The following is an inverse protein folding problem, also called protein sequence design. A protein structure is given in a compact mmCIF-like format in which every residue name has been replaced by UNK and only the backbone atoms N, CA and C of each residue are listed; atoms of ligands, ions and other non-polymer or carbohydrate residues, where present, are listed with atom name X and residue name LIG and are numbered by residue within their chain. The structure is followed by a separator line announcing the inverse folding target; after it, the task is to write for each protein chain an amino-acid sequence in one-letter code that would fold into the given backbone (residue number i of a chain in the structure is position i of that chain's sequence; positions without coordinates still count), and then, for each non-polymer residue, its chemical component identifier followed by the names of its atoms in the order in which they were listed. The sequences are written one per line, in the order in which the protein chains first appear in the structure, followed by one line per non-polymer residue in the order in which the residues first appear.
data_IF_507569988803
#
_entry.id   IF_507569988803
#
_cell.length_a   1.000
_cell.length_b   1.000
_cell.length_c   1.000
_cell.angle_alpha   90.00
_cell.angle_beta   90.00
_cell.angle_gamma   90.00
#
_symmetry.space_group_name_H-M   'P 1'
#
loop_
_entity.id
_entity.type
_entity.pdbx_description
1 polymer ?
#
# COMPACT_ATOMS: atom_id res chain seq x y z
N UNK A 1 17.30 -6.01 -23.02
CA UNK A 1 16.67 -6.31 -21.64
C UNK A 1 17.01 -5.89 -20.22
N UNK A 2 16.72 -4.74 -19.88
CA UNK A 2 17.21 -3.99 -18.75
C UNK A 2 16.39 -4.75 -17.53
N UNK A 3 17.49 -4.76 -16.58
CA UNK A 3 16.54 -5.36 -15.40
C UNK A 3 16.04 -4.50 -14.34
N UNK A 4 15.82 -3.44 -14.84
CA UNK A 4 15.64 -2.23 -13.40
C UNK A 4 14.00 -1.68 -13.91
N UNK A 5 13.79 -2.13 -14.74
CA UNK A 5 12.48 -1.60 -14.88
C UNK A 5 10.89 -2.59 -14.53
N UNK A 6 11.73 -3.97 -14.01
CA UNK A 6 10.27 -4.39 -13.20
C UNK A 6 10.02 -4.10 -11.44
N UNK A 7 10.74 -3.06 -11.24
CA UNK A 7 10.43 -2.20 -10.07
C UNK A 7 9.55 -1.23 -10.20
N UNK A 8 9.04 -0.34 -11.18
CA UNK A 8 8.35 0.40 -11.30
C UNK A 8 6.86 0.33 -11.16
N UNK A 9 6.42 -0.72 -10.46
CA UNK A 9 4.69 -1.31 -9.95
C UNK A 9 4.72 -0.53 -8.34
N UNK A 10 5.29 0.20 -8.12
CA UNK A 10 5.07 -0.14 -6.25
C UNK A 10 5.96 1.13 -5.56
N UNK A 11 6.54 2.08 -6.43
CA UNK A 11 7.67 3.64 -5.59
C UNK A 11 7.35 4.30 -6.38
N UNK A 12 6.84 5.96 -5.92
CA UNK A 12 6.51 6.86 -6.05
C UNK A 12 8.52 7.62 -6.81
N UNK A 13 9.38 7.06 -6.95
CA UNK A 13 10.65 6.84 -7.12
C UNK A 13 10.86 6.64 -8.81
N UNK A 14 10.03 6.52 -9.84
CA UNK A 14 9.76 6.46 -11.20
C UNK A 14 9.16 7.95 -11.97
N UNK A 15 8.83 9.26 -11.09
CA UNK A 15 8.11 10.09 -11.39
C UNK A 15 9.64 10.92 -11.62
N UNK A 16 10.26 10.95 -10.42
CA UNK A 16 11.13 12.07 -10.22
C UNK A 16 12.17 11.80 -11.76
N UNK A 17 12.63 10.08 -11.81
CA UNK A 17 13.56 10.16 -12.88
C UNK A 17 12.99 10.34 -14.84
N UNK A 18 11.51 10.63 -14.51
CA UNK A 18 11.05 10.94 -15.67
C UNK A 18 11.28 12.47 -15.96
N UNK A 19 11.03 13.44 -14.88
CA UNK A 19 11.40 14.62 -15.07
C UNK A 19 12.89 15.30 -15.35
N UNK A 20 13.37 14.31 -14.90
CA UNK A 20 15.10 15.01 -15.66
C UNK A 20 15.14 14.77 -16.87
N UNK A 21 14.54 13.77 -17.48
CA UNK A 21 14.74 12.99 -18.93
C UNK A 21 14.05 14.24 -20.05
N UNK A 22 12.97 15.13 -19.29
CA UNK A 22 12.25 15.90 -20.19
C UNK A 22 12.78 17.45 -20.05
N UNK A 23 13.91 17.68 -20.02
CA UNK A 23 13.77 19.29 -20.16
C UNK A 23 12.80 19.88 -20.79
N UNK A 24 11.33 19.96 -20.54
CA UNK A 24 10.27 20.69 -21.03
C UNK A 24 10.45 22.21 -20.57
N UNK A 25 11.03 23.38 -21.13
CA UNK A 25 11.46 24.89 -21.13
C UNK A 25 9.38 24.79 -20.95
N UNK A 26 8.96 25.36 -19.66
CA UNK A 26 7.86 25.75 -19.20
C UNK A 26 7.52 26.94 -20.43
N UNK A 27 6.38 26.66 -21.08
CA UNK A 27 5.78 27.71 -21.55
C UNK A 27 5.26 29.00 -20.01
N UNK A 28 5.15 30.32 -20.39
CA UNK A 28 5.54 31.53 -19.61
C UNK A 28 3.70 31.19 -19.07
N UNK A 29 3.78 31.61 -17.71
CA UNK A 29 2.72 31.50 -16.75
C UNK A 29 1.75 32.73 -16.49
N UNK A 30 0.85 32.38 -18.38
CA UNK A 30 -0.05 33.88 -17.85
C UNK A 30 -0.66 33.39 -19.55
N UNK A 31 -1.14 32.03 -19.83
CA UNK A 31 -2.05 31.45 -20.81
C UNK A 31 -3.20 30.76 -20.11
N UNK A 32 -4.78 30.83 -19.60
CA UNK A 32 -5.55 30.02 -18.85
C UNK A 32 -5.90 29.41 -19.83
N UNK A 33 -4.92 28.19 -20.25
CA UNK A 33 -5.38 26.83 -20.94
C UNK A 33 -5.99 26.10 -20.42
N UNK A 34 -6.69 25.36 -20.78
CA UNK A 34 -7.69 24.06 -20.42
C UNK A 34 -7.11 22.77 -19.78
N UNK A 35 -6.69 23.02 -18.35
CA UNK A 35 -6.10 22.30 -17.46
C UNK A 35 -7.14 21.46 -16.59
N UNK A 36 -6.51 20.36 -16.98
CA UNK A 36 -7.06 18.66 -16.12
C UNK A 36 -6.31 18.47 -15.51
N UNK A 37 -6.69 18.47 -14.16
CA UNK A 37 -5.95 17.72 -12.73
C UNK A 37 -6.78 16.19 -13.19
N UNK A 38 -5.46 15.29 -12.89
CA UNK A 38 -5.98 13.93 -12.43
C UNK A 38 -5.95 13.74 -11.19
N UNK A 39 -6.22 12.60 -10.96
CA UNK A 39 -6.76 12.44 -9.56
C UNK A 39 -5.13 12.51 -8.48
N UNK A 40 -5.10 12.23 -6.79
CA UNK A 40 -3.58 12.38 -6.50
C UNK A 40 -3.79 11.04 -6.57
N UNK A 41 -2.53 10.68 -5.98
CA UNK A 41 -1.82 9.06 -5.68
C UNK A 41 -2.29 8.65 -4.75
N UNK A 42 -3.25 9.35 -3.54
CA UNK A 42 -2.92 9.14 -2.41
C UNK A 42 -4.38 9.55 -2.36
N UNK A 43 -5.16 8.97 -1.00
CA UNK A 43 -6.52 9.61 -0.77
C UNK A 43 -6.20 10.24 0.65
N UNK A 44 -4.63 10.19 1.26
CA UNK A 44 -4.22 10.86 3.00
C UNK A 44 -2.82 10.73 2.82
N UNK A 45 -2.76 12.01 3.35
CA UNK A 45 -0.82 12.84 3.41
C UNK A 45 -0.57 13.41 2.04
N UNK A 46 0.37 13.17 2.23
CA UNK A 46 0.86 13.91 0.22
C UNK A 46 1.48 12.75 -0.56
N UNK A 47 0.31 13.13 -1.95
CA UNK A 47 1.04 12.46 -2.93
C UNK A 47 1.38 13.35 -3.67
N UNK A 48 1.17 12.70 -5.19
CA UNK A 48 1.32 13.40 -6.32
C UNK A 48 0.15 13.28 -7.42
N UNK A 49 0.02 14.16 -8.35
CA UNK A 49 -0.74 14.10 -9.52
C UNK A 49 -0.35 14.59 -10.37
N UNK A 50 -1.23 13.77 -11.92
CA UNK A 50 -0.62 14.58 -13.19
C UNK A 50 -1.47 16.18 -13.73
N UNK A 51 -0.72 16.87 -14.17
CA UNK A 51 -1.16 18.31 -14.76
C UNK A 51 -1.67 18.14 -16.15
N UNK A 52 -2.35 17.97 -16.94
CA UNK A 52 -2.80 17.54 -18.49
C UNK A 52 -3.27 19.02 -19.15
N UNK A 53 -3.42 19.23 -20.40
CA UNK A 53 -3.73 20.16 -21.17
C UNK A 53 -4.71 19.50 -21.91
N UNK A 54 -5.77 19.60 -21.95
CA UNK A 54 -6.97 19.50 -23.27
C UNK A 54 -6.78 19.68 -24.59
N UNK A 55 -6.11 21.03 -24.49
CA UNK A 55 -6.12 21.76 -26.09
C UNK A 55 -4.38 22.10 -26.14
N UNK A 56 -4.25 21.88 -27.51
CA UNK A 56 -2.91 22.64 -27.78
C UNK A 56 -1.67 21.47 -27.40
N UNK A 57 -1.72 20.54 -27.76
CA UNK A 57 -0.79 18.86 -27.46
C UNK A 57 -0.52 18.96 -28.65
N UNK A 58 1.23 18.54 -28.51
CA UNK A 58 1.86 18.47 -29.76
C UNK A 58 1.58 17.17 -30.31
N UNK A 59 1.49 16.68 -31.59
CA UNK A 59 0.69 15.85 -32.28
C UNK A 59 -0.70 15.78 -32.36
N UNK A 60 -1.67 15.20 -32.87
CA UNK A 60 -3.25 15.20 -33.05
C UNK A 60 -3.70 14.76 -31.09
N UNK A 61 -2.57 15.02 -30.39
CA UNK A 61 -3.39 14.07 -29.33
C UNK A 61 -4.33 15.31 -28.64
N UNK A 62 -5.29 14.12 -27.87
CA UNK A 62 -6.78 15.00 -26.84
C UNK A 62 -6.15 15.42 -25.88
N UNK A 63 -5.45 14.91 -25.26
CA UNK A 63 -4.37 15.34 -23.74
C UNK A 63 -2.99 14.88 -24.11
N UNK A 64 -2.26 15.90 -23.10
CA UNK A 64 -0.89 15.56 -23.11
C UNK A 64 -0.70 15.77 -21.48
N UNK A 65 0.58 15.54 -21.00
CA UNK A 65 1.05 15.39 -19.64
C UNK A 65 1.61 16.78 -20.31
N UNK A 66 1.36 17.96 -18.98
CA UNK A 66 2.51 19.03 -19.11
C UNK A 66 3.38 18.65 -18.10
N UNK A 67 3.14 19.14 -16.61
CA UNK A 67 3.77 18.81 -15.34
C UNK A 67 3.17 17.70 -14.49
N UNK A 68 3.38 17.01 -13.52
CA UNK A 68 3.65 16.72 -12.07
C UNK A 68 3.52 17.60 -11.17
N UNK A 69 2.14 17.91 -10.04
CA UNK A 69 2.15 18.76 -8.46
C UNK A 69 1.89 18.09 -7.96
N UNK A 70 2.29 18.09 -6.72
CA UNK A 70 1.98 17.66 -5.51
C UNK A 70 0.75 17.86 -5.04
N UNK A 71 -0.17 17.01 -4.62
CA UNK A 71 -1.18 17.31 -3.86
C UNK A 71 -1.08 16.62 -2.60
N UNK A 72 -2.26 17.07 -1.51
CA UNK A 72 -2.63 16.76 -0.19
C UNK A 72 -3.90 16.32 -0.12
N UNK A 73 -3.80 15.18 0.75
CA UNK A 73 -5.02 14.27 1.11
C UNK A 73 -5.42 14.55 2.33
N UNK A 74 -6.33 13.72 3.23
CA UNK A 74 -6.70 14.13 4.60
C UNK A 74 -5.30 13.94 5.79
N UNK A 75 -4.48 14.29 6.57
CA UNK A 75 -3.74 14.12 7.26
C UNK A 75 -3.83 12.59 8.12
N UNK A 76 -5.10 12.44 8.64
CA UNK A 76 -5.48 11.26 9.25
C UNK A 76 -5.48 10.04 8.11
N UNK A 77 -4.26 9.05 7.75
CA UNK A 77 -4.57 7.64 6.80
C UNK A 77 -5.44 6.65 7.42
N UNK A 78 -5.74 6.74 8.97
CA UNK A 78 -6.36 5.86 9.90
C UNK A 78 -4.77 4.20 10.17
N UNK A 79 -5.51 3.20 9.90
CA UNK A 79 -4.60 2.24 9.87
C UNK A 79 -3.99 1.38 8.85
N UNK A 80 -2.43 1.45 8.71
CA UNK A 80 -1.74 1.15 7.52
C UNK A 80 -1.50 -0.27 7.96
N UNK A 81 -1.37 -1.08 6.81
CA UNK A 81 -0.67 -2.67 6.85
C UNK A 81 0.97 -2.38 6.53
N UNK A 82 2.09 -3.26 7.66
CA UNK A 82 3.19 -3.51 7.74
C UNK A 82 3.48 -3.27 6.21
N UNK A 83 5.20 -2.72 6.08
CA UNK A 83 5.78 -3.51 4.92
C UNK A 83 6.24 -4.79 5.10
N UNK A 84 6.41 -5.22 5.97
CA UNK A 84 6.87 -6.69 5.99
C UNK A 84 6.19 -7.29 7.84
N UNK A 85 6.06 -8.33 7.82
CA UNK A 85 5.71 -9.33 8.73
C UNK A 85 6.33 -10.62 9.12
N UNK A 86 6.77 -10.67 10.02
CA UNK A 86 7.20 -11.87 10.25
C UNK A 86 6.82 -12.06 11.70
N UNK A 87 7.13 -14.04 12.14
CA UNK A 87 6.84 -14.08 13.92
C UNK A 87 7.12 -13.42 14.36
N UNK A 88 8.83 -13.11 14.41
CA UNK A 88 9.29 -12.34 15.17
C UNK A 88 9.29 -10.71 15.70
N UNK A 89 9.78 -10.06 14.43
CA UNK A 89 9.90 -8.55 14.20
C UNK A 89 8.61 -8.21 12.66
N UNK A 90 7.99 -7.17 12.94
CA UNK A 90 7.08 -6.18 11.97
C UNK A 90 8.26 -5.19 11.76
N UNK A 91 7.93 -4.80 10.18
CA UNK A 91 8.62 -3.33 9.66
C UNK A 91 7.27 -2.34 9.33
N UNK A 92 7.31 -1.33 9.64
CA UNK A 92 6.20 -0.61 9.60
C UNK A 92 6.90 0.59 9.01
N UNK A 93 5.97 1.47 8.44
CA UNK A 93 6.34 2.90 7.06
C UNK A 93 5.36 4.49 7.81
N UNK A 94 6.34 5.08 7.56
CA UNK A 94 5.22 6.34 8.03
C UNK A 94 4.65 6.41 6.06
N UNK A 95 4.05 7.85 6.34
CA UNK A 95 3.26 7.81 4.70
C UNK A 95 4.46 9.23 4.57
N UNK A 96 5.16 9.20 3.03
CA UNK A 96 5.99 10.10 2.73
C UNK A 96 5.47 10.39 1.36
N UNK A 97 6.48 11.45 0.28
CA UNK A 97 6.57 11.41 -0.82
C UNK A 97 8.23 11.28 -1.24
N UNK A 98 8.76 11.11 -2.00
CA UNK A 98 10.03 11.13 -2.15
C UNK A 98 10.54 12.64 -2.30
N UNK A 99 11.67 12.97 -2.46
CA UNK A 99 12.62 12.59 -1.59
C UNK A 99 12.23 12.84 0.09
N UNK A 100 12.85 11.86 1.01
CA UNK A 100 12.07 11.99 2.26
C UNK A 100 13.26 12.69 3.01
N UNK A 101 14.15 13.23 2.97
CA UNK A 101 15.34 14.17 3.65
C UNK A 101 14.26 15.68 3.81
N UNK A 102 13.14 16.27 3.12
CA UNK A 102 12.48 17.18 3.59
C UNK A 102 11.26 16.49 4.72
N UNK A 103 11.50 15.69 4.88
CA UNK A 103 10.44 15.03 6.06
C UNK A 103 11.27 14.91 7.28
N UNK A 104 10.14 14.98 8.80
CA UNK A 104 10.51 15.04 9.90
C UNK A 104 9.82 13.28 10.35
N UNK A 105 10.27 12.47 10.79
CA UNK A 105 9.26 11.15 11.31
C UNK A 105 9.44 11.06 12.97
N UNK A 106 7.96 11.03 13.70
CA UNK A 106 7.58 11.00 15.05
C UNK A 106 7.13 9.56 14.94
N UNK A 107 8.16 8.76 15.64
CA UNK A 107 7.22 7.27 16.00
C UNK A 107 6.42 7.62 17.83
N UNK A 108 5.48 7.49 17.61
CA UNK A 108 4.69 6.75 19.27
C UNK A 108 4.07 5.87 19.37
N UNK A 109 4.48 5.12 20.45
CA UNK A 109 3.80 3.95 21.08
C UNK A 109 2.54 4.01 21.81
N UNK A 110 1.34 3.73 21.41
CA UNK A 110 -0.19 3.96 21.90
C UNK A 110 -0.33 2.96 22.62
N UNK A 111 -0.66 3.63 24.31
CA UNK A 111 -0.57 1.97 25.28
C UNK A 111 -1.59 2.29 25.66
N UNK A 112 -2.49 1.74 25.72
CA UNK A 112 -4.00 1.57 26.85
C UNK A 112 -4.03 2.39 28.09
N UNK A 113 -4.64 3.20 28.10
CA UNK A 113 -4.35 4.37 29.92
C UNK A 113 -3.26 4.33 30.01
N UNK A 114 -2.18 4.93 28.81
CA UNK A 114 -0.82 5.49 29.33
C UNK A 114 -1.03 6.67 28.79
N UNK A 115 0.00 7.24 28.84
CA UNK A 115 0.28 8.49 28.08
C UNK A 115 1.52 7.87 26.47
N UNK A 116 1.08 8.36 25.26
CA UNK A 116 2.02 8.26 24.43
C UNK A 116 3.09 7.81 24.75
N UNK A 117 4.15 6.93 24.34
CA UNK A 117 5.80 7.11 24.87
C UNK A 117 6.17 7.15 23.27
N UNK A 118 6.48 8.27 23.16
CA UNK A 118 7.68 8.74 22.13
C UNK A 118 8.94 7.80 21.80
N UNK A 119 9.24 6.85 20.48
CA UNK A 119 10.24 6.41 20.70
C UNK A 119 11.75 7.65 19.73
N UNK A 120 12.75 6.71 20.18
CA UNK A 120 14.03 7.83 19.64
C UNK A 120 14.22 7.70 18.16
N UNK A 121 13.63 6.92 17.51
CA UNK A 121 13.25 6.37 15.64
C UNK A 121 12.47 7.91 15.45
N UNK A 122 14.01 8.34 14.63
CA UNK A 122 13.01 9.12 13.64
C UNK A 122 13.32 8.91 12.68
N UNK A 123 13.55 7.95 11.90
CA UNK A 123 13.02 7.19 9.97
C UNK A 123 12.16 7.04 9.91
N UNK A 124 11.86 7.07 8.61
CA UNK A 124 10.13 6.85 7.82
C UNK A 124 10.28 5.44 8.18
N UNK A 125 11.13 4.52 8.57
CA UNK A 125 10.99 2.75 9.03
C UNK A 125 11.32 2.60 10.36
N UNK A 126 10.01 1.83 11.25
CA UNK A 126 10.49 1.43 12.28
C UNK A 126 10.09 -0.55 12.24
N UNK A 127 11.36 -1.00 12.67
CA UNK A 127 11.34 -2.37 12.70
C UNK A 127 10.88 -2.48 14.43
N UNK A 128 9.75 -3.12 14.74
CA UNK A 128 9.87 -3.27 16.03
C UNK A 128 9.18 -5.30 16.22
N UNK A 129 10.22 -5.43 17.51
CA UNK A 129 10.03 -7.19 17.74
C UNK A 129 8.57 -7.39 18.61
N UNK A 130 8.01 -7.66 18.04
CA UNK A 130 6.49 -8.77 18.73
C UNK A 130 6.42 -8.51 20.34
N UNK A 131 5.55 -8.05 20.83
CA UNK A 131 5.75 -8.11 22.57
C UNK A 131 4.17 -9.36 22.83
N UNK A 132 4.21 -9.70 24.02
CA UNK A 132 3.20 -10.58 24.70
C UNK A 132 1.78 -9.78 24.64
N UNK A 133 1.88 -8.86 24.27
CA UNK A 133 0.49 -7.99 24.12
C UNK A 133 0.31 -7.11 22.89
N UNK A 134 -0.72 -6.94 22.21
CA UNK A 134 -0.67 -6.05 21.05
C UNK A 134 -0.37 -4.63 21.47
N UNK A 135 0.31 -3.74 20.50
CA UNK A 135 0.59 -2.58 20.62
C UNK A 135 0.30 -1.91 19.40
N UNK A 136 -0.27 -0.59 19.92
CA UNK A 136 -0.36 0.08 18.44
C UNK A 136 0.52 1.63 18.40
N UNK A 137 1.32 1.33 17.28
CA UNK A 137 2.65 2.38 16.88
C UNK A 137 1.25 3.00 16.30
N UNK A 138 2.17 4.57 16.08
CA UNK A 138 1.59 5.48 15.44
C UNK A 138 2.86 6.42 14.49
N UNK A 139 2.73 6.93 13.10
CA UNK A 139 3.86 7.79 12.93
C UNK A 139 2.74 8.88 12.69
N UNK A 140 3.55 10.21 12.84
CA UNK A 140 3.32 11.14 12.67
C UNK A 140 4.52 12.35 11.54
N UNK A 141 4.08 12.39 10.43
CA UNK A 141 5.04 13.05 9.07
C UNK A 141 4.68 14.36 9.39
N UNK A 142 5.69 14.84 9.53
CA UNK A 142 6.53 16.41 9.34
C UNK A 142 6.61 17.29 8.19
N UNK A 143 6.50 18.12 7.80
CA UNK A 143 7.12 19.01 6.59
C UNK A 143 6.93 20.03 7.25
N UNK A 144 7.97 20.93 7.21
CA UNK A 144 8.45 22.19 7.82
C UNK A 144 7.65 22.57 9.57
N UNK A 145 7.53 21.34 10.34
CA UNK A 145 7.04 21.53 11.42
C UNK A 145 5.28 21.37 11.29
N UNK A 146 4.79 21.31 10.01
CA UNK A 146 3.51 21.09 9.88
C UNK A 146 3.11 19.42 9.84
N UNK A 147 2.17 19.13 10.56
CA UNK A 147 1.64 17.66 10.49
C UNK A 147 0.87 17.62 9.25
N UNK A 148 1.60 16.51 8.18
CA UNK A 148 1.23 16.06 7.04
C UNK A 148 0.69 14.86 7.10
N UNK A 149 0.52 13.76 7.44
CA UNK A 149 0.13 12.85 7.33
C UNK A 149 0.57 12.13 8.77
N UNK A 150 -1.03 11.16 9.32
CA UNK A 150 -0.86 10.03 10.37
C UNK A 150 -1.18 8.92 10.16
N UNK A 151 -0.23 7.70 10.71
CA UNK A 151 -0.43 6.67 10.41
C UNK A 151 -0.73 6.04 11.42
N UNK A 152 -1.88 5.01 11.64
CA UNK A 152 -1.58 3.81 12.59
C UNK A 152 -1.58 2.25 12.20
N UNK A 153 -0.70 1.88 13.11
CA UNK A 153 -0.61 0.26 12.78
C UNK A 153 -1.02 -0.81 13.97
N UNK A 154 -1.07 -2.20 14.36
CA UNK A 154 -1.78 -2.81 15.47
C UNK A 154 -0.41 -4.21 15.13
N UNK A 155 0.35 -3.65 16.07
CA UNK A 155 1.51 -5.40 15.69
C UNK A 155 1.14 -5.99 16.87
N UNK A 156 0.14 -7.15 16.07
CA UNK A 156 -0.56 -8.25 17.17
C UNK A 156 0.69 -9.20 17.39
N UNK A 157 -0.11 -10.20 18.82
CA UNK A 157 0.96 -11.05 19.15
C UNK A 157 1.45 -12.34 17.91
N UNK A 158 2.65 -13.20 18.46
CA UNK A 158 2.86 -14.31 17.97
C UNK A 158 1.99 -15.38 17.75
N UNK A 159 1.24 -15.44 19.05
CA UNK A 159 0.30 -16.39 18.83
C UNK A 159 -1.25 -15.87 18.22
N UNK A 160 -1.41 -14.54 18.26
CA UNK A 160 -2.77 -14.35 17.07
C UNK A 160 -2.25 -14.70 15.78
N UNK A 161 -1.11 -14.33 15.28
CA UNK A 161 -0.74 -14.81 14.09
C UNK A 161 -0.69 -15.74 13.72
N UNK A 162 -0.28 -17.04 14.52
CA UNK A 162 -0.14 -18.32 14.20
C UNK A 162 -1.74 -18.64 13.79
N UNK A 163 -2.70 -18.26 14.60
CA UNK A 163 -4.18 -18.38 14.21
C UNK A 163 -4.63 -18.08 13.08
N UNK A 164 -4.14 -16.85 12.71
CA UNK A 164 -4.83 -16.34 11.66
C UNK A 164 -3.73 -17.04 10.37
N UNK A 165 -2.57 -17.73 10.78
CA UNK A 165 -1.75 -18.35 9.94
C UNK A 165 -2.96 -20.03 9.39
N UNK A 166 -3.04 -20.34 10.48
CA UNK A 166 -3.38 -21.66 10.40
C UNK A 166 -5.17 -21.62 9.62
N UNK A 167 -5.68 -20.90 10.13
CA UNK A 167 -7.20 -20.13 9.04
C UNK A 167 -6.79 -19.51 7.95
N UNK A 168 -5.35 -19.16 7.52
CA UNK A 168 -5.51 -18.90 6.52
C UNK A 168 -4.76 -20.13 5.19
N UNK A 169 -4.67 -21.25 6.10
CA UNK A 169 -3.91 -22.11 5.46
C UNK A 169 -4.75 -23.09 5.12
N UNK A 170 -6.14 -22.76 4.53
CA UNK A 170 -7.20 -23.81 4.01
C UNK A 170 -7.35 -23.20 2.35
N UNK A 171 -6.43 -23.71 0.81
CA UNK A 171 -6.84 -23.43 0.10
C UNK A 171 -8.00 -24.35 -0.23
N UNK A 172 -8.50 -23.46 -1.02
CA UNK A 172 -9.99 -23.29 -1.69
C UNK A 172 -10.19 -24.01 -2.59
N UNK A 173 -8.83 -24.58 -3.10
CA UNK A 173 -8.92 -25.47 -4.31
C UNK A 173 -8.96 -27.11 -3.69
N UNK A 174 -7.90 -26.96 -2.76
CA UNK A 174 -7.86 -28.09 -1.99
C UNK A 174 -9.60 -28.80 -1.23
N UNK A 175 -10.15 -27.88 -0.84
CA UNK A 175 -11.25 -28.20 -0.55
C UNK A 175 -12.35 -28.24 -1.35
N UNK A 176 -12.00 -27.94 -2.80
CA UNK A 176 -13.19 -28.37 -3.92
C UNK A 176 -12.33 -29.87 -4.45
N UNK A 177 -11.42 -29.62 -4.29
CA UNK A 177 -11.01 -31.38 -5.19
C UNK A 177 -11.71 -32.50 -4.57
N UNK A 178 -11.34 -32.55 -3.06
CA UNK A 178 -12.13 -33.10 -1.94
C UNK A 178 -13.94 -33.36 -2.05
N UNK A 179 -14.21 -32.74 -2.12
CA UNK A 179 -15.53 -32.49 -2.25
C UNK A 179 -15.79 -32.77 -3.02
N UNK A 180 -15.42 -32.56 -4.62
CA UNK A 180 -15.26 -33.29 -5.96
C UNK A 180 -15.19 -34.75 -5.72
N UNK A 181 -14.54 -35.06 -5.16
CA UNK A 181 -13.95 -36.69 -4.78
C UNK A 181 -15.19 -37.67 -4.45
N UNK A 182 -15.64 -36.83 -3.26
CA UNK A 182 -16.43 -37.62 -2.37
C UNK A 182 -17.93 -38.09 -3.55
N UNK A 183 -17.77 -36.84 -4.15
CA UNK A 183 -19.35 -37.04 -4.52
C UNK A 183 -19.18 -37.68 -6.10
N UNK A 184 -18.11 -37.70 -6.58
CA UNK A 184 -17.74 -39.26 -7.54
C UNK A 184 -17.71 -40.81 -7.41
N UNK A 185 -17.47 -40.28 -5.70
CA UNK A 185 -17.55 -42.08 -5.04
C UNK A 185 -18.61 -42.34 -4.95
N UNK A 186 -19.42 -41.41 -4.47
CA UNK A 186 -20.84 -41.57 -3.84
C UNK A 186 -21.69 -42.02 -4.94
N UNK A 187 -21.48 -41.32 -6.65
CA UNK A 187 -22.20 -41.73 -7.34
C UNK A 187 -22.01 -43.06 -7.91
N UNK A 188 -20.10 -43.93 -8.20
CA UNK A 188 -19.97 -45.23 -8.51
C UNK A 188 -20.78 -45.89 -7.60
N UNK A 189 -20.53 -46.09 -6.06
CA UNK A 189 -21.15 -46.42 -4.98
C UNK A 189 -22.39 -47.15 -5.34
N UNK A 190 -23.19 -45.98 -5.48
CA UNK A 190 -24.65 -46.56 -6.14
C UNK A 190 -24.98 -46.80 -7.38
N UNK A 191 -24.11 -46.81 -8.53
CA UNK A 191 -24.05 -47.25 -9.52
C UNK A 191 -23.92 -48.74 -9.35
N UNK A 192 -23.08 -49.28 -8.81
CA UNK A 192 -22.35 -50.39 -8.51
C UNK A 192 -23.59 -51.46 -7.98
N UNK A 193 -24.34 -50.76 -6.83
CA UNK A 193 -25.18 -51.08 -5.57
C UNK A 193 -26.67 -51.27 -6.85
N UNK A 194 -26.99 -50.33 -7.71
CA UNK A 194 -28.03 -50.95 -8.79
C UNK A 194 -27.99 -51.95 -9.84
N UNK A 195 -26.33 -51.93 -10.07
CA UNK A 195 -25.92 -53.11 -10.90
C UNK A 195 -26.25 -54.52 -10.13
N UNK A 196 -26.08 -54.67 -8.79
CA UNK A 196 -25.97 -55.69 -8.43
C UNK A 196 -27.39 -56.25 -7.58
N UNK A 197 -28.53 -55.14 -7.77
CA UNK A 197 -29.67 -55.24 -7.22
C UNK A 197 -30.46 -55.29 -8.96
N UNK A 198 -29.88 -55.21 -9.98
CA UNK A 198 -30.95 -55.42 -11.23
C UNK A 198 -30.34 -56.82 -12.08
N UNK A 199 -29.71 -57.70 -11.06
CA UNK A 199 -29.06 -58.96 -11.54
C UNK A 199 -29.14 -60.12 -10.75
#
# INVERSE_FOLDING_TARGET
RDPELDDCLSNIRCYYLRSSVFGFSGPDASSSRNLIYGPCTTTCGIGIREVMLSNGCPGNEAKCLVRVEECRGQIDCGWGKPLFETLESVQLSCVYTAPDNRFVFSWTMLIKDKQPLALPNDSNILEVKRQAHPVVYQCDTFEEKKLVARIKYIVYTEAEIEMRSSSAGVDIVMVFVLITTIVVFLVLIIGLLFLFLQW
#
